data_IF_285628425733
#
_entry.id   IF_285628425733
#
_cell.length_a   1.000
_cell.length_b   1.000
_cell.length_c   1.000
_cell.angle_alpha   90.00
_cell.angle_beta   90.00
_cell.angle_gamma   90.00
#
_symmetry.space_group_name_H-M   'P 1'
#
loop_
_entity.id
_entity.type
_entity.pdbx_description
1 polymer ?
2 polymer ?
3 non-polymer ?
4 water ?
#
# COMPACT_ATOMS: atom_id res chain seq x y z
N UNK A 19 -3.15 -28.36 13.69
CA UNK A 19 -2.60 -27.07 14.21
C UNK A 19 -3.12 -25.89 13.40
N UNK A 20 -3.89 -25.03 14.06
CA UNK A 20 -4.47 -23.85 13.41
C UNK A 20 -3.42 -22.77 13.14
N UNK A 21 -3.46 -22.17 11.93
CA UNK A 21 -2.50 -21.12 11.60
C UNK A 21 -2.98 -19.80 12.21
N UNK A 22 -2.67 -19.61 13.49
CA UNK A 22 -3.07 -18.41 14.22
C UNK A 22 -2.79 -17.10 13.50
N UNK A 23 -1.51 -16.88 13.13
CA UNK A 23 -1.12 -15.66 12.44
C UNK A 23 -1.97 -15.42 11.18
N UNK A 24 -2.02 -16.42 10.31
CA UNK A 24 -2.80 -16.29 9.08
C UNK A 24 -4.28 -16.13 9.34
N UNK A 25 -4.79 -16.82 10.36
CA UNK A 25 -6.20 -16.70 10.73
C UNK A 25 -6.48 -15.23 11.01
N UNK A 26 -5.58 -14.58 11.74
CA UNK A 26 -5.77 -13.17 12.08
C UNK A 26 -5.74 -12.28 10.85
N UNK A 27 -4.74 -12.44 9.99
CA UNK A 27 -4.65 -11.61 8.80
C UNK A 27 -5.89 -11.72 7.92
N UNK A 28 -6.44 -12.93 7.77
CA UNK A 28 -7.63 -13.09 6.95
C UNK A 28 -8.83 -12.43 7.61
N UNK A 29 -8.92 -12.57 8.92
CA UNK A 29 -10.03 -12.01 9.69
C UNK A 29 -10.12 -10.50 9.67
N UNK A 30 -8.98 -9.82 9.65
CA UNK A 30 -8.98 -8.36 9.69
C UNK A 30 -8.90 -7.68 8.33
N UNK A 31 -8.75 -8.47 7.27
CA UNK A 31 -8.64 -7.90 5.92
C UNK A 31 -9.87 -7.04 5.60
N UNK A 32 -9.64 -5.77 5.23
CA UNK A 32 -10.73 -4.85 4.90
C UNK A 32 -11.60 -5.35 3.77
N UNK A 33 -12.88 -4.99 3.82
CA UNK A 33 -13.80 -5.38 2.77
C UNK A 33 -13.70 -4.40 1.62
N UNK A 34 -14.69 -4.44 0.73
CA UNK A 34 -14.72 -3.57 -0.42
C UNK A 34 -14.92 -2.10 -0.06
N UNK A 35 -14.16 -1.22 -0.71
CA UNK A 35 -14.29 0.21 -0.49
C UNK A 35 -14.57 0.88 -1.82
N UNK A 36 -15.64 1.68 -1.88
CA UNK A 36 -16.01 2.37 -3.10
C UNK A 36 -15.51 3.80 -3.09
N UNK A 37 -15.28 4.36 -4.27
CA UNK A 37 -14.78 5.71 -4.41
C UNK A 37 -15.86 6.78 -4.45
N UNK A 38 -17.06 6.40 -4.90
CA UNK A 38 -18.16 7.35 -5.00
C UNK A 38 -18.10 8.13 -6.29
N UNK A 39 -17.33 7.64 -7.25
CA UNK A 39 -17.15 8.29 -8.55
C UNK A 39 -18.40 8.24 -9.41
N UNK A 40 -18.65 9.31 -10.17
CA UNK A 40 -19.81 9.33 -11.07
C UNK A 40 -19.34 8.83 -12.44
N UNK A 41 -19.63 7.57 -12.72
CA UNK A 41 -19.22 6.94 -13.96
C UNK A 41 -20.12 7.29 -15.14
N UNK A 42 -21.16 8.07 -14.88
CA UNK A 42 -22.07 8.47 -15.96
C UNK A 42 -21.56 9.73 -16.65
N UNK A 43 -20.63 10.43 -16.00
CA UNK A 43 -20.06 11.66 -16.56
C UNK A 43 -18.85 11.34 -17.42
N UNK A 44 -18.61 12.14 -18.47
CA UNK A 44 -17.45 11.89 -19.32
C UNK A 44 -16.20 12.05 -18.44
N UNK A 45 -15.16 11.27 -18.72
CA UNK A 45 -13.93 11.35 -17.94
C UNK A 45 -13.24 12.71 -18.02
N UNK A 46 -12.71 13.16 -16.89
CA UNK A 46 -11.98 14.42 -16.83
C UNK A 46 -10.89 14.26 -15.76
N UNK A 47 -9.77 14.95 -15.96
CA UNK A 47 -8.67 14.89 -15.01
C UNK A 47 -9.13 15.23 -13.59
N UNK A 48 -9.77 16.39 -13.44
CA UNK A 48 -10.22 16.81 -12.13
C UNK A 48 -11.13 15.80 -11.44
N UNK A 49 -12.12 15.29 -12.15
CA UNK A 49 -13.04 14.32 -11.55
C UNK A 49 -12.34 13.02 -11.18
N UNK A 50 -11.49 12.51 -12.08
CA UNK A 50 -10.79 11.27 -11.82
C UNK A 50 -9.85 11.38 -10.62
N UNK A 51 -9.06 12.45 -10.57
CA UNK A 51 -8.14 12.63 -9.45
C UNK A 51 -8.87 12.97 -8.15
N UNK A 52 -9.98 13.72 -8.24
CA UNK A 52 -10.73 14.02 -7.02
C UNK A 52 -11.30 12.72 -6.46
N UNK A 53 -11.74 11.81 -7.33
CA UNK A 53 -12.28 10.53 -6.88
C UNK A 53 -11.17 9.65 -6.31
N UNK A 54 -9.98 9.68 -6.91
CA UNK A 54 -8.89 8.90 -6.37
C UNK A 54 -8.54 9.42 -4.98
N UNK A 55 -8.54 10.75 -4.81
CA UNK A 55 -8.24 11.34 -3.50
C UNK A 55 -9.26 10.92 -2.46
N UNK A 56 -10.55 10.94 -2.82
CA UNK A 56 -11.61 10.54 -1.91
C UNK A 56 -11.46 9.06 -1.56
N UNK A 57 -11.09 8.24 -2.55
CA UNK A 57 -10.89 6.82 -2.31
C UNK A 57 -9.73 6.63 -1.35
N UNK A 58 -8.69 7.45 -1.51
CA UNK A 58 -7.55 7.37 -0.62
C UNK A 58 -7.97 7.67 0.80
N UNK A 59 -8.78 8.70 0.97
CA UNK A 59 -9.25 9.10 2.29
C UNK A 59 -10.07 7.97 2.92
N UNK A 60 -10.95 7.37 2.12
CA UNK A 60 -11.79 6.27 2.61
C UNK A 60 -10.96 5.05 2.96
N UNK A 61 -9.99 4.71 2.10
CA UNK A 61 -9.13 3.57 2.38
C UNK A 61 -8.23 3.82 3.60
N UNK A 62 -7.82 5.06 3.80
CA UNK A 62 -6.97 5.37 4.95
C UNK A 62 -7.67 5.00 6.24
N UNK A 63 -8.99 5.21 6.29
CA UNK A 63 -9.76 4.87 7.47
C UNK A 63 -9.68 3.37 7.72
N UNK A 64 -9.82 2.59 6.65
CA UNK A 64 -9.74 1.13 6.77
C UNK A 64 -8.33 0.66 7.10
N UNK A 65 -7.32 1.34 6.56
CA UNK A 65 -5.94 0.96 6.84
C UNK A 65 -5.60 1.14 8.31
N UNK A 66 -6.09 2.23 8.90
CA UNK A 66 -5.83 2.48 10.31
C UNK A 66 -6.51 1.41 11.18
N UNK A 67 -7.75 1.07 10.88
CA UNK A 67 -8.48 0.07 11.64
C UNK A 67 -7.81 -1.30 11.49
N UNK A 68 -7.33 -1.58 10.29
CA UNK A 68 -6.64 -2.83 9.98
C UNK A 68 -5.30 -2.89 10.72
N UNK A 69 -4.48 -1.86 10.57
CA UNK A 69 -3.17 -1.82 11.21
C UNK A 69 -3.26 -2.02 12.72
N UNK A 70 -4.20 -1.33 13.35
CA UNK A 70 -4.36 -1.43 14.79
C UNK A 70 -4.71 -2.84 15.26
N UNK A 71 -5.22 -3.66 14.35
CA UNK A 71 -5.61 -5.02 14.69
C UNK A 71 -4.56 -6.07 14.30
N UNK A 72 -3.43 -5.60 13.77
CA UNK A 72 -2.36 -6.53 13.37
C UNK A 72 -1.61 -7.08 14.58
N UNK A 73 -1.20 -8.34 14.51
CA UNK A 73 -0.46 -8.92 15.64
C UNK A 73 0.74 -8.06 16.00
N UNK A 74 0.85 -7.70 17.28
CA UNK A 74 1.96 -6.92 17.76
C UNK A 74 2.05 -5.43 17.44
N UNK A 75 1.11 -4.91 16.67
CA UNK A 75 1.14 -3.49 16.30
C UNK A 75 1.10 -2.56 17.49
N UNK A 76 0.33 -2.92 18.52
CA UNK A 76 0.22 -2.10 19.71
C UNK A 76 1.49 -2.06 20.54
N UNK A 77 2.44 -2.95 20.24
CA UNK A 77 3.70 -2.96 20.97
C UNK A 77 4.52 -1.73 20.59
N UNK A 78 4.20 -1.16 19.44
CA UNK A 78 4.91 0.03 18.94
C UNK A 78 4.50 1.27 19.73
N UNK A 79 5.45 2.19 19.88
CA UNK A 79 5.15 3.43 20.57
C UNK A 79 4.05 4.07 19.72
N UNK A 80 3.07 4.68 20.36
CA UNK A 80 1.97 5.30 19.62
C UNK A 80 2.43 6.26 18.54
N UNK A 81 3.52 7.00 18.80
CA UNK A 81 4.04 7.94 17.82
C UNK A 81 4.54 7.18 16.60
N UNK A 82 5.05 5.97 16.82
CA UNK A 82 5.56 5.16 15.73
C UNK A 82 4.41 4.48 14.98
N UNK A 83 3.32 4.19 15.69
CA UNK A 83 2.16 3.58 15.05
C UNK A 83 1.68 4.56 14.00
N UNK A 84 1.63 5.83 14.40
CA UNK A 84 1.19 6.91 13.52
C UNK A 84 2.12 7.03 12.32
N UNK A 85 3.42 7.13 12.60
CA UNK A 85 4.44 7.27 11.58
C UNK A 85 4.41 6.18 10.51
N UNK A 86 4.42 4.92 10.92
CA UNK A 86 4.42 3.84 9.95
C UNK A 86 3.21 3.88 9.02
N UNK A 87 2.05 4.24 9.55
CA UNK A 87 0.86 4.34 8.71
C UNK A 87 1.03 5.51 7.73
N UNK A 88 1.47 6.65 8.24
CA UNK A 88 1.65 7.85 7.42
C UNK A 88 2.68 7.68 6.31
N UNK A 89 3.68 6.84 6.53
CA UNK A 89 4.69 6.64 5.49
C UNK A 89 4.41 5.50 4.53
N UNK A 90 3.76 4.46 5.02
CA UNK A 90 3.51 3.29 4.19
C UNK A 90 2.18 3.17 3.48
N UNK A 91 1.24 4.07 3.74
CA UNK A 91 -0.08 3.94 3.11
C UNK A 91 -0.07 3.82 1.58
N UNK A 92 0.75 4.61 0.90
CA UNK A 92 0.80 4.55 -0.55
C UNK A 92 1.17 3.16 -1.02
N UNK A 93 2.27 2.63 -0.50
CA UNK A 93 2.69 1.29 -0.90
C UNK A 93 1.64 0.25 -0.59
N UNK A 94 1.08 0.31 0.62
CA UNK A 94 0.06 -0.65 1.04
C UNK A 94 -1.12 -0.64 0.08
N UNK A 95 -1.63 0.56 -0.22
CA UNK A 95 -2.79 0.68 -1.10
C UNK A 95 -2.51 0.28 -2.54
N UNK A 96 -1.30 0.56 -3.03
CA UNK A 96 -0.96 0.20 -4.39
C UNK A 96 -0.86 -1.32 -4.50
N UNK A 97 -0.24 -1.94 -3.50
CA UNK A 97 -0.10 -3.40 -3.50
C UNK A 97 -1.47 -4.07 -3.52
N UNK A 98 -2.37 -3.60 -2.65
CA UNK A 98 -3.70 -4.18 -2.59
C UNK A 98 -4.47 -3.93 -3.90
N UNK A 99 -4.28 -2.75 -4.48
CA UNK A 99 -4.96 -2.44 -5.73
C UNK A 99 -4.47 -3.40 -6.82
N UNK A 100 -3.17 -3.68 -6.80
CA UNK A 100 -2.62 -4.61 -7.79
C UNK A 100 -3.24 -5.98 -7.66
N UNK A 101 -3.43 -6.43 -6.43
CA UNK A 101 -4.03 -7.73 -6.16
C UNK A 101 -5.48 -7.76 -6.65
N UNK A 102 -6.23 -6.69 -6.37
CA UNK A 102 -7.63 -6.60 -6.81
C UNK A 102 -7.71 -6.64 -8.34
N UNK A 103 -6.78 -5.94 -8.98
CA UNK A 103 -6.76 -5.87 -10.43
C UNK A 103 -6.50 -7.26 -11.00
N UNK A 104 -5.64 -8.01 -10.34
CA UNK A 104 -5.34 -9.35 -10.82
C UNK A 104 -6.51 -10.30 -10.61
N UNK A 105 -7.01 -10.34 -9.39
CA UNK A 105 -8.11 -11.23 -9.04
C UNK A 105 -9.44 -10.92 -9.73
N UNK A 106 -9.76 -9.64 -9.86
CA UNK A 106 -11.04 -9.26 -10.45
C UNK A 106 -11.08 -9.14 -11.97
N UNK A 107 -10.04 -8.59 -12.58
CA UNK A 107 -10.04 -8.41 -14.04
C UNK A 107 -8.79 -8.90 -14.75
N UNK A 108 -8.06 -9.82 -14.11
CA UNK A 108 -6.84 -10.37 -14.70
C UNK A 108 -5.88 -9.31 -15.23
N UNK A 109 -5.74 -8.23 -14.48
CA UNK A 109 -4.84 -7.14 -14.84
C UNK A 109 -5.20 -6.38 -16.12
N UNK A 110 -6.40 -6.60 -16.64
CA UNK A 110 -6.84 -5.92 -17.86
C UNK A 110 -7.01 -4.42 -17.59
N UNK A 111 -7.35 -4.08 -16.36
CA UNK A 111 -7.54 -2.68 -15.97
C UNK A 111 -7.08 -2.53 -14.53
N UNK A 112 -6.96 -1.29 -14.06
CA UNK A 112 -6.56 -1.03 -12.69
C UNK A 112 -7.84 -0.91 -11.87
N UNK A 113 -8.04 -1.87 -10.97
CA UNK A 113 -9.23 -1.92 -10.15
C UNK A 113 -9.07 -1.14 -8.84
N UNK A 114 -9.10 0.18 -8.95
CA UNK A 114 -8.97 1.01 -7.76
C UNK A 114 -10.14 0.71 -6.82
N UNK A 115 -11.33 0.59 -7.39
CA UNK A 115 -12.54 0.29 -6.63
C UNK A 115 -13.58 -0.21 -7.64
N UNK A 116 -14.63 -0.87 -7.13
CA UNK A 116 -15.66 -1.38 -8.06
C UNK A 116 -16.22 -0.28 -8.95
N UNK A 117 -16.26 0.93 -8.43
CA UNK A 117 -16.78 2.08 -9.16
C UNK A 117 -15.69 3.02 -9.68
N UNK A 118 -14.46 2.53 -9.75
CA UNK A 118 -13.36 3.33 -10.25
C UNK A 118 -12.32 2.39 -10.85
N UNK A 119 -12.66 1.89 -12.04
CA UNK A 119 -11.80 0.98 -12.78
C UNK A 119 -11.18 1.74 -13.94
N UNK A 120 -9.86 1.75 -14.00
CA UNK A 120 -9.15 2.47 -15.05
C UNK A 120 -8.79 1.67 -16.30
N UNK A 121 -9.31 2.11 -17.44
CA UNK A 121 -8.96 1.50 -18.71
C UNK A 121 -7.82 2.41 -19.20
N UNK A 122 -7.22 2.12 -20.35
CA UNK A 122 -6.13 2.94 -20.84
C UNK A 122 -6.50 4.42 -21.03
N UNK A 123 -7.73 4.68 -21.46
CA UNK A 123 -8.18 6.04 -21.67
C UNK A 123 -8.11 6.84 -20.37
N UNK A 124 -8.56 6.23 -19.28
CA UNK A 124 -8.52 6.88 -17.99
C UNK A 124 -7.09 7.03 -17.48
N UNK A 125 -6.24 6.07 -17.81
CA UNK A 125 -4.85 6.15 -17.39
C UNK A 125 -4.24 7.40 -18.03
N UNK A 126 -4.60 7.66 -19.28
CA UNK A 126 -4.10 8.82 -20.00
C UNK A 126 -4.70 10.11 -19.46
N UNK A 127 -6.02 10.10 -19.27
CA UNK A 127 -6.74 11.28 -18.77
C UNK A 127 -6.28 11.70 -17.38
N UNK A 128 -5.83 10.73 -16.59
CA UNK A 128 -5.37 10.98 -15.23
C UNK A 128 -4.01 11.68 -15.19
N UNK A 129 -3.34 11.75 -16.34
CA UNK A 129 -2.03 12.37 -16.44
C UNK A 129 -0.93 11.61 -15.68
N UNK A 130 -1.21 10.37 -15.33
CA UNK A 130 -0.20 9.54 -14.68
C UNK A 130 -0.18 8.18 -15.36
N UNK A 131 -0.13 8.21 -16.68
CA UNK A 131 -0.11 7.02 -17.49
C UNK A 131 1.10 6.14 -17.17
N UNK A 132 2.28 6.75 -17.10
CA UNK A 132 3.49 6.00 -16.81
C UNK A 132 3.38 5.22 -15.50
N UNK A 133 2.87 5.89 -14.46
CA UNK A 133 2.71 5.25 -13.17
C UNK A 133 1.65 4.15 -13.24
N UNK A 134 0.60 4.40 -14.02
CA UNK A 134 -0.45 3.41 -14.16
C UNK A 134 0.05 2.13 -14.81
N UNK A 135 0.84 2.26 -15.88
CA UNK A 135 1.33 1.05 -16.53
C UNK A 135 2.25 0.26 -15.60
N UNK A 136 2.99 0.95 -14.75
CA UNK A 136 3.87 0.24 -13.80
C UNK A 136 3.00 -0.50 -12.79
N UNK A 137 1.88 0.08 -12.40
CA UNK A 137 0.98 -0.57 -11.45
C UNK A 137 0.31 -1.77 -12.12
N UNK A 138 0.07 -1.66 -13.42
CA UNK A 138 -0.56 -2.76 -14.15
C UNK A 138 0.45 -3.90 -14.25
N UNK A 139 1.72 -3.55 -14.36
CA UNK A 139 2.78 -4.54 -14.45
C UNK A 139 2.84 -5.29 -13.11
N UNK A 140 2.73 -4.52 -12.03
CA UNK A 140 2.73 -5.10 -10.68
C UNK A 140 1.57 -6.09 -10.61
N UNK A 141 0.40 -5.67 -11.09
CA UNK A 141 -0.78 -6.54 -11.07
C UNK A 141 -0.49 -7.84 -11.80
N UNK A 142 0.13 -7.74 -12.97
CA UNK A 142 0.45 -8.93 -13.76
C UNK A 142 1.37 -9.89 -13.01
N UNK A 143 2.29 -9.35 -12.22
CA UNK A 143 3.22 -10.18 -11.45
C UNK A 143 2.51 -11.11 -10.48
N UNK A 144 1.39 -10.67 -9.91
CA UNK A 144 0.64 -11.51 -9.00
C UNK A 144 0.24 -12.78 -9.73
N UNK A 145 -0.05 -12.67 -11.02
CA UNK A 145 -0.43 -13.83 -11.80
C UNK A 145 0.77 -14.64 -12.25
N UNK A 146 1.78 -13.96 -12.77
CA UNK A 146 2.97 -14.64 -13.24
C UNK A 146 3.67 -15.41 -12.13
N UNK A 147 3.71 -14.85 -10.93
CA UNK A 147 4.35 -15.49 -9.79
C UNK A 147 3.40 -16.42 -9.03
N UNK A 148 2.15 -16.48 -9.48
CA UNK A 148 1.15 -17.31 -8.82
C UNK A 148 1.12 -17.03 -7.32
N UNK A 149 1.03 -15.75 -6.98
CA UNK A 149 0.96 -15.33 -5.59
C UNK A 149 -0.34 -15.89 -4.99
N UNK A 150 -0.25 -16.53 -3.83
CA UNK A 150 -1.41 -17.08 -3.17
C UNK A 150 -2.05 -16.01 -2.31
N UNK A 151 -3.34 -16.18 -1.97
CA UNK A 151 -4.03 -15.18 -1.14
C UNK A 151 -3.32 -14.96 0.20
N UNK A 152 -2.75 -16.04 0.73
CA UNK A 152 -2.05 -15.98 2.01
C UNK A 152 -0.70 -15.26 1.89
N UNK A 153 0.00 -15.46 0.77
CA UNK A 153 1.27 -14.77 0.59
C UNK A 153 0.95 -13.29 0.43
N UNK A 154 -0.14 -13.00 -0.29
CA UNK A 154 -0.55 -11.61 -0.48
C UNK A 154 -0.81 -10.96 0.88
N UNK A 155 -1.55 -11.63 1.75
CA UNK A 155 -1.86 -11.06 3.06
C UNK A 155 -0.61 -10.79 3.89
N UNK A 156 0.32 -11.73 3.92
CA UNK A 156 1.53 -11.54 4.71
C UNK A 156 2.42 -10.45 4.15
N UNK A 157 2.55 -10.42 2.83
CA UNK A 157 3.38 -9.40 2.19
C UNK A 157 2.79 -8.02 2.44
N UNK A 158 1.47 -7.90 2.37
CA UNK A 158 0.84 -6.60 2.60
C UNK A 158 1.13 -6.11 4.01
N UNK A 159 1.04 -7.02 4.98
CA UNK A 159 1.31 -6.66 6.36
C UNK A 159 2.76 -6.20 6.48
N UNK A 160 3.67 -6.90 5.81
CA UNK A 160 5.07 -6.52 5.85
C UNK A 160 5.31 -5.13 5.26
N UNK A 161 4.51 -4.76 4.26
CA UNK A 161 4.68 -3.43 3.64
C UNK A 161 4.43 -2.30 4.62
N UNK A 162 3.67 -2.56 5.68
CA UNK A 162 3.41 -1.53 6.68
C UNK A 162 4.68 -1.24 7.47
N UNK A 163 5.61 -2.19 7.48
CA UNK A 163 6.87 -2.05 8.23
C UNK A 163 8.06 -2.00 7.28
N UNK A 164 7.89 -1.34 6.14
CA UNK A 164 8.97 -1.27 5.16
C UNK A 164 9.49 0.12 4.82
N UNK A 165 9.14 1.12 5.62
CA UNK A 165 9.62 2.48 5.37
C UNK A 165 9.78 3.19 6.70
N UNK A 166 11.02 3.61 6.99
CA UNK A 166 11.32 4.26 8.26
C UNK A 166 12.19 5.52 8.12
N UNK A 167 12.19 6.39 9.15
CA UNK A 167 12.96 7.63 9.17
C UNK A 167 14.42 7.41 9.56
N UNK A 168 15.31 8.27 9.08
CA UNK A 168 16.72 8.15 9.39
C UNK A 168 17.04 8.57 10.83
N UNK A 169 16.25 9.47 11.38
CA UNK A 169 16.47 9.91 12.76
C UNK A 169 15.95 8.84 13.72
N UNK A 170 15.40 7.77 13.14
CA UNK A 170 14.87 6.67 13.93
C UNK A 170 13.50 6.89 14.53
N UNK A 171 12.82 5.79 14.84
CA UNK A 171 11.49 5.84 15.44
C UNK A 171 11.66 6.02 16.95
N UNK A 172 10.59 6.42 17.63
CA UNK A 172 10.66 6.61 19.08
C UNK A 172 11.30 5.39 19.71
N UNK A 173 10.80 4.21 19.34
CA UNK A 173 11.37 2.97 19.85
C UNK A 173 11.67 2.05 18.67
N UNK A 174 12.83 2.28 18.07
CA UNK A 174 13.29 1.54 16.90
C UNK A 174 13.42 0.05 17.19
N UNK A 175 13.78 -0.29 18.42
CA UNK A 175 13.95 -1.69 18.79
C UNK A 175 12.66 -2.50 18.67
N UNK A 176 11.54 -1.95 19.13
CA UNK A 176 10.27 -2.67 19.05
C UNK A 176 9.85 -2.83 17.59
N UNK A 177 10.14 -1.82 16.77
CA UNK A 177 9.80 -1.89 15.36
C UNK A 177 10.62 -2.98 14.68
N UNK A 178 11.92 -3.01 14.96
CA UNK A 178 12.80 -4.00 14.38
C UNK A 178 12.35 -5.42 14.73
N UNK A 179 11.91 -5.62 15.95
CA UNK A 179 11.45 -6.94 16.40
C UNK A 179 10.20 -7.35 15.64
N UNK A 180 9.26 -6.41 15.51
CA UNK A 180 8.02 -6.69 14.82
C UNK A 180 8.29 -7.03 13.35
N UNK A 181 9.12 -6.23 12.70
CA UNK A 181 9.45 -6.49 11.30
C UNK A 181 10.06 -7.87 11.15
N UNK A 182 10.97 -8.22 12.05
CA UNK A 182 11.61 -9.53 12.00
C UNK A 182 10.61 -10.66 12.12
N UNK A 183 9.61 -10.48 12.98
CA UNK A 183 8.60 -11.51 13.17
C UNK A 183 7.71 -11.69 11.96
N UNK A 184 7.41 -10.60 11.26
CA UNK A 184 6.58 -10.71 10.07
C UNK A 184 7.35 -11.39 8.95
N UNK A 185 8.66 -11.17 8.90
CA UNK A 185 9.47 -11.81 7.88
C UNK A 185 9.50 -13.30 8.20
N UNK A 186 9.57 -13.62 9.49
CA UNK A 186 9.57 -15.00 9.95
C UNK A 186 8.26 -15.70 9.56
N UNK A 187 7.15 -14.99 9.69
CA UNK A 187 5.85 -15.56 9.33
C UNK A 187 5.78 -15.79 7.82
N UNK A 188 6.42 -14.91 7.06
CA UNK A 188 6.42 -15.07 5.61
C UNK A 188 7.21 -16.35 5.30
N UNK A 189 8.27 -16.60 6.08
CA UNK A 189 9.08 -17.81 5.88
C UNK A 189 8.22 -19.04 6.10
N UNK A 190 7.43 -19.02 7.18
CA UNK A 190 6.58 -20.15 7.53
C UNK A 190 5.58 -20.44 6.42
N UNK A 191 5.00 -19.38 5.86
CA UNK A 191 4.02 -19.54 4.78
C UNK A 191 4.67 -20.19 3.56
N UNK A 192 5.91 -19.80 3.29
CA UNK A 192 6.65 -20.33 2.15
C UNK A 192 7.00 -21.80 2.35
N UNK A 193 7.37 -22.16 3.56
CA UNK A 193 7.75 -23.53 3.87
C UNK A 193 6.56 -24.48 4.06
N UNK A 194 5.36 -23.92 4.12
CA UNK A 194 4.14 -24.72 4.32
C UNK A 194 4.13 -26.02 3.52
N UNK A 195 4.03 -25.90 2.20
CA UNK A 195 3.99 -27.07 1.32
C UNK A 195 5.33 -27.32 0.63
N UNK A 196 6.38 -26.68 1.13
CA UNK A 196 7.71 -26.86 0.57
C UNK A 196 8.62 -27.53 1.59
N UNK A 197 9.09 -28.72 1.27
CA UNK A 197 9.96 -29.47 2.17
C UNK A 197 11.41 -29.32 1.73
N UNK A 198 11.62 -28.63 0.62
CA UNK A 198 12.95 -28.41 0.06
C UNK A 198 13.42 -26.98 0.37
N UNK A 199 14.50 -26.85 1.16
CA UNK A 199 15.04 -25.54 1.53
C UNK A 199 15.40 -24.66 0.32
N UNK A 200 15.81 -25.30 -0.77
CA UNK A 200 16.17 -24.56 -1.98
C UNK A 200 14.94 -23.93 -2.62
N UNK A 201 13.82 -24.66 -2.63
CA UNK A 201 12.59 -24.15 -3.21
C UNK A 201 12.08 -22.98 -2.37
N UNK A 202 12.29 -23.06 -1.05
CA UNK A 202 11.87 -22.00 -0.16
C UNK A 202 12.71 -20.75 -0.45
N UNK A 203 14.01 -20.97 -0.62
CA UNK A 203 14.92 -19.86 -0.91
C UNK A 203 14.53 -19.15 -2.20
N UNK A 204 14.21 -19.92 -3.23
CA UNK A 204 13.83 -19.33 -4.51
C UNK A 204 12.52 -18.56 -4.40
N UNK A 205 11.59 -19.05 -3.59
CA UNK A 205 10.32 -18.36 -3.41
C UNK A 205 10.55 -17.07 -2.64
N UNK A 206 11.39 -17.13 -1.60
CA UNK A 206 11.67 -15.93 -0.81
C UNK A 206 12.29 -14.86 -1.72
N UNK A 207 13.16 -15.29 -2.62
CA UNK A 207 13.80 -14.38 -3.55
C UNK A 207 12.74 -13.66 -4.39
N UNK A 208 11.81 -14.45 -4.93
CA UNK A 208 10.72 -13.91 -5.77
C UNK A 208 9.87 -12.89 -5.02
N UNK A 209 9.43 -13.27 -3.82
CA UNK A 209 8.58 -12.38 -3.03
C UNK A 209 9.27 -11.11 -2.56
N UNK A 210 10.53 -11.21 -2.16
CA UNK A 210 11.23 -10.00 -1.72
C UNK A 210 11.47 -9.07 -2.92
N UNK A 211 11.67 -9.65 -4.09
CA UNK A 211 11.84 -8.83 -5.28
C UNK A 211 10.52 -8.12 -5.57
N UNK A 212 9.41 -8.84 -5.42
CA UNK A 212 8.10 -8.25 -5.67
C UNK A 212 7.87 -7.10 -4.68
N UNK A 213 8.13 -7.35 -3.41
CA UNK A 213 7.96 -6.33 -2.37
C UNK A 213 8.80 -5.09 -2.70
N UNK A 214 10.05 -5.30 -3.12
CA UNK A 214 10.91 -4.17 -3.46
C UNK A 214 10.34 -3.36 -4.62
N UNK A 215 9.71 -4.06 -5.57
CA UNK A 215 9.16 -3.38 -6.76
C UNK A 215 8.05 -2.40 -6.44
N UNK A 216 7.44 -2.53 -5.28
CA UNK A 216 6.37 -1.64 -4.87
C UNK A 216 6.91 -0.24 -4.55
N UNK A 217 8.09 -0.19 -3.95
CA UNK A 217 8.67 1.09 -3.54
C UNK A 217 8.90 2.13 -4.63
N UNK A 218 9.52 1.74 -5.77
CA UNK A 218 9.73 2.76 -6.82
C UNK A 218 8.40 3.31 -7.33
N UNK A 219 7.40 2.46 -7.38
CA UNK A 219 6.08 2.88 -7.84
C UNK A 219 5.51 3.87 -6.82
N UNK A 220 5.56 3.50 -5.54
CA UNK A 220 5.06 4.37 -4.49
C UNK A 220 5.76 5.73 -4.52
N UNK A 221 7.06 5.72 -4.81
CA UNK A 221 7.80 6.98 -4.85
C UNK A 221 7.31 7.88 -5.97
N UNK A 222 7.07 7.30 -7.14
CA UNK A 222 6.58 8.07 -8.29
C UNK A 222 5.23 8.68 -7.96
N UNK A 223 4.39 7.91 -7.26
CA UNK A 223 3.06 8.42 -6.90
C UNK A 223 3.18 9.49 -5.82
N UNK A 224 4.13 9.32 -4.91
CA UNK A 224 4.36 10.31 -3.86
C UNK A 224 4.70 11.63 -4.54
N UNK A 225 5.58 11.58 -5.54
CA UNK A 225 5.98 12.79 -6.26
C UNK A 225 4.80 13.41 -6.99
N UNK A 226 4.02 12.56 -7.66
CA UNK A 226 2.87 13.03 -8.41
C UNK A 226 1.81 13.69 -7.53
N UNK A 227 1.48 13.05 -6.41
CA UNK A 227 0.45 13.61 -5.54
C UNK A 227 0.93 14.89 -4.85
N UNK A 228 2.22 14.94 -4.52
CA UNK A 228 2.77 16.12 -3.88
C UNK A 228 2.62 17.29 -4.85
N UNK A 229 3.08 17.11 -6.09
CA UNK A 229 2.98 18.16 -7.11
C UNK A 229 1.54 18.56 -7.33
N UNK A 230 0.62 17.59 -7.32
CA UNK A 230 -0.79 17.87 -7.53
C UNK A 230 -1.36 18.69 -6.38
N UNK A 231 -0.99 18.36 -5.15
CA UNK A 231 -1.49 19.10 -3.99
C UNK A 231 -1.06 20.56 -4.09
N UNK A 232 0.20 20.78 -4.44
CA UNK A 232 0.72 22.15 -4.55
C UNK A 232 -0.03 22.99 -5.56
N UNK A 233 -0.50 22.38 -6.65
CA UNK A 233 -1.22 23.12 -7.67
C UNK A 233 -2.70 22.73 -7.76
N UNK A 234 -3.20 22.07 -6.72
CA UNK A 234 -4.59 21.61 -6.71
C UNK A 234 -5.63 22.70 -6.96
N UNK A 235 -5.40 23.87 -6.38
CA UNK A 235 -6.34 24.98 -6.53
C UNK A 235 -6.53 25.46 -7.97
N UNK A 236 -5.53 25.28 -8.82
CA UNK A 236 -5.64 25.74 -10.20
C UNK A 236 -6.04 24.66 -11.20
N UNK A 237 -6.13 23.42 -10.73
CA UNK A 237 -6.52 22.32 -11.62
C UNK A 237 -7.85 21.72 -11.16
N UNK A 238 -8.46 22.36 -10.16
CA UNK A 238 -9.75 21.92 -9.63
C UNK A 238 -9.77 20.50 -9.06
N UNK A 239 -8.69 20.11 -8.38
CA UNK A 239 -8.64 18.77 -7.77
C UNK A 239 -8.81 18.93 -6.27
N UNK A 240 -9.79 18.25 -5.71
CA UNK A 240 -10.04 18.36 -4.27
C UNK A 240 -9.29 17.31 -3.45
N UNK A 241 -8.68 17.77 -2.36
CA UNK A 241 -7.97 16.88 -1.45
C UNK A 241 -8.66 16.86 -0.09
N UNK A 242 -9.09 15.66 0.35
CA UNK A 242 -9.75 15.56 1.66
C UNK A 242 -8.76 15.95 2.75
N UNK A 243 -9.26 16.24 3.93
CA UNK A 243 -8.44 16.66 5.06
C UNK A 243 -7.23 15.80 5.43
N UNK A 244 -7.44 14.53 5.75
CA UNK A 244 -6.33 13.66 6.13
C UNK A 244 -5.29 13.52 5.03
N UNK A 245 -5.75 13.38 3.78
CA UNK A 245 -4.83 13.26 2.66
C UNK A 245 -3.95 14.51 2.55
N UNK A 246 -4.57 15.68 2.61
CA UNK A 246 -3.84 16.94 2.48
C UNK A 246 -2.79 17.11 3.58
N UNK A 247 -3.13 16.70 4.80
CA UNK A 247 -2.22 16.81 5.92
C UNK A 247 -1.03 15.87 5.74
N UNK A 248 -1.30 14.63 5.37
CA UNK A 248 -0.24 13.64 5.18
C UNK A 248 0.67 13.97 4.02
N UNK A 249 0.09 14.44 2.92
CA UNK A 249 0.86 14.74 1.72
C UNK A 249 1.70 16.02 1.88
N UNK A 250 1.30 16.90 2.78
CA UNK A 250 2.05 18.13 2.97
C UNK A 250 3.05 18.03 4.13
N UNK A 251 2.85 17.05 5.02
CA UNK A 251 3.74 16.91 6.16
C UNK A 251 4.63 15.67 6.12
N UNK A 252 4.05 14.51 5.82
CA UNK A 252 4.81 13.27 5.79
C UNK A 252 5.45 12.94 4.45
N UNK A 253 4.70 13.08 3.35
CA UNK A 253 5.24 12.75 2.05
C UNK A 253 6.54 13.51 1.72
N UNK A 254 6.61 14.82 2.03
CA UNK A 254 7.84 15.55 1.73
C UNK A 254 9.06 15.00 2.47
N UNK A 255 8.85 14.37 3.63
CA UNK A 255 9.96 13.79 4.37
C UNK A 255 10.51 12.61 3.57
N UNK A 256 9.62 11.93 2.86
CA UNK A 256 10.04 10.81 2.04
C UNK A 256 10.78 11.34 0.81
N UNK A 257 10.18 12.32 0.15
CA UNK A 257 10.77 12.90 -1.04
C UNK A 257 12.09 13.61 -0.81
N UNK A 258 12.30 14.15 0.39
CA UNK A 258 13.54 14.85 0.71
C UNK A 258 14.61 13.91 1.26
N UNK A 259 14.29 12.61 1.30
CA UNK A 259 15.24 11.62 1.78
C UNK A 259 15.40 11.43 3.28
N UNK A 260 14.51 12.02 4.06
CA UNK A 260 14.59 11.89 5.52
C UNK A 260 13.93 10.59 5.98
N UNK A 261 13.06 10.05 5.14
CA UNK A 261 12.37 8.81 5.41
C UNK A 261 12.59 7.93 4.17
N UNK A 262 13.11 6.73 4.37
CA UNK A 262 13.40 5.87 3.23
C UNK A 262 12.88 4.44 3.36
N UNK A 263 12.54 3.82 2.23
CA UNK A 263 12.02 2.46 2.21
C UNK A 263 13.13 1.49 2.57
N UNK A 264 12.76 0.33 3.11
CA UNK A 264 13.74 -0.69 3.45
C UNK A 264 13.68 -1.67 2.29
N UNK A 265 14.75 -1.69 1.49
CA UNK A 265 14.83 -2.59 0.35
C UNK A 265 15.52 -3.88 0.74
N UNK A 266 15.03 -5.01 0.25
CA UNK A 266 15.67 -6.28 0.56
C UNK A 266 16.96 -6.39 -0.26
N UNK A 267 16.87 -6.01 -1.53
CA UNK A 267 18.00 -6.09 -2.44
C UNK A 267 18.56 -4.70 -2.71
N UNK A 268 19.75 -4.63 -3.29
CA UNK A 268 20.37 -3.33 -3.56
C UNK A 268 20.52 -3.09 -5.05
N UNK B 4 -4.76 15.60 14.74
CA UNK B 4 -5.51 15.46 13.46
C UNK B 4 -6.55 14.36 13.50
N UNK B 5 -7.37 14.28 12.46
CA UNK B 5 -8.41 13.27 12.37
C UNK B 5 -7.80 11.88 12.33
N UNK B 6 -6.57 11.78 11.81
CA UNK B 6 -5.87 10.52 11.73
C UNK B 6 -5.50 10.07 13.14
N UNK B 7 -4.95 11.00 13.92
CA UNK B 7 -4.56 10.72 15.30
C UNK B 7 -5.76 10.28 16.11
N UNK B 8 -6.90 10.95 15.91
CA UNK B 8 -8.13 10.61 16.61
C UNK B 8 -8.58 9.21 16.20
N UNK B 9 -8.43 8.92 14.91
CA UNK B 9 -8.80 7.64 14.35
C UNK B 9 -7.93 6.54 14.97
N UNK B 10 -6.63 6.81 15.05
CA UNK B 10 -5.67 5.87 15.61
C UNK B 10 -5.89 5.62 17.10
N UNK B 11 -6.24 6.68 17.84
CA UNK B 11 -6.47 6.56 19.27
C UNK B 11 -7.93 6.28 19.57
X LIG C 1 -6.13 5.15 -3.77
X LIG C 1 -6.31 3.73 -3.22
X LIG C 1 -5.79 2.75 -4.31
X LIG C 1 -6.51 1.81 -4.65
X LIG C 1 -4.44 3.02 -4.89
X LIG C 1 -4.35 4.47 -5.46
X LIG C 1 -2.94 4.76 -6.06
X LIG C 1 -2.93 6.19 -6.65
X LIG C 1 -3.26 7.27 -5.56
X LIG C 1 -4.65 6.95 -4.91
X LIG C 1 -4.71 5.50 -4.29
X LIG C 1 -4.98 8.06 -3.86
X LIG C 1 -4.93 9.50 -4.35
X LIG C 1 -3.61 9.82 -5.11
X LIG C 1 -3.32 8.69 -6.15
X LIG C 1 -2.05 9.21 -6.85
X LIG C 1 -2.38 10.72 -7.03
X LIG C 1 -3.61 10.98 -6.09
X LIG C 1 -3.47 12.26 -5.46
X LIG C 1 -2.44 9.96 -4.05
X LIG C 1 -3.68 5.42 -3.10
#
# INVERSE_FOLDING_TARGET
GSPGISGGGGGSHIEGYECQPIFLNVLEAIEPGVVCAGHDNNQPDSFAALLSSLNELGERQLVHVVKWAKALPGFRNLHVDDQMAVIQYSWMGLMVFAMGWRSFTNVNSRMLYFAPDLVFNEYRMHKSRMYSQCVRMRHLSQEFGWLQITPQEFLCMKALLLFSIIPVDGLKNQKFFDELRMNYIKELDRIIACKRKNPTSCSRRFYQLTKLLDSVQPIARELHQFTFDLLIKSHMVSVDFPEMMAEIISVQVPKILSGKVKPIYFHTQ
SSRGLLWDLLTKDSRSGSGK
DHT C1 C2 C3 O3 C4 C5 C6 C7 C8 C9 C10 C11 C12 C13 C14 C15 C16 C17 O17 C18 C19
#
